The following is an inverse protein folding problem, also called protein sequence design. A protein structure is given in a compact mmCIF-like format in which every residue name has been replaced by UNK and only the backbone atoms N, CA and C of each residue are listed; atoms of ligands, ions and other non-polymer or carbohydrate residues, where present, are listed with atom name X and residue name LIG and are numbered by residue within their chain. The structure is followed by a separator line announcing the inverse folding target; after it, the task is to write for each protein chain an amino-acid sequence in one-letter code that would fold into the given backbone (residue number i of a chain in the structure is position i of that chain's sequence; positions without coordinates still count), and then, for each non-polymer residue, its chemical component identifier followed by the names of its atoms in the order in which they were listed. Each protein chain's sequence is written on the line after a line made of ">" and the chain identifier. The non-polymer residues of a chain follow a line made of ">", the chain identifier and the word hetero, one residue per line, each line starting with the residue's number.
data_IF_111272214620
#
_entry.id   IF_111272214620
#
_cell.length_a   1.000
_cell.length_b   1.000
_cell.length_c   1.000
_cell.angle_alpha   90.00
_cell.angle_beta   90.00
_cell.angle_gamma   90.00
#
_symmetry.space_group_name_H-M   'P 1'
#
loop_
_entity.id
_entity.type
_entity.pdbx_description
1 polymer ?
#
# COMPACT_ATOMS: atom_id res chain seq x y z
N UNK A 1 12.43 -18.15 3.29
CA UNK A 1 11.34 -18.67 2.53
C UNK A 1 11.77 -17.53 0.84
N UNK A 2 10.71 -17.85 -0.05
CA UNK A 2 11.07 -17.16 -1.16
C UNK A 2 9.93 -16.83 -1.52
N UNK A 3 10.77 -14.40 -1.75
CA UNK A 3 9.92 -14.06 -1.97
C UNK A 3 9.91 -13.37 -3.53
N UNK A 4 8.89 -13.68 -4.39
CA UNK A 4 8.78 -13.61 -5.22
C UNK A 4 8.23 -12.38 -5.73
N UNK A 5 8.13 -10.86 -6.95
CA UNK A 5 7.90 -9.81 -6.95
C UNK A 5 6.58 -9.88 -6.61
N UNK A 6 5.50 -8.98 -5.78
CA UNK A 6 4.49 -8.76 -5.25
C UNK A 6 4.41 -9.82 -4.06
N UNK A 7 5.49 -10.07 -3.40
CA UNK A 7 5.15 -10.16 -2.03
C UNK A 7 5.17 -9.36 -0.75
N UNK A 8 4.13 -9.54 0.14
CA UNK A 8 4.09 -8.41 1.15
C UNK A 8 4.75 -9.26 1.97
N UNK A 9 5.34 -8.71 3.17
CA UNK A 9 5.60 -9.23 4.20
C UNK A 9 5.93 -8.20 5.32
N UNK A 10 5.31 -8.78 6.38
CA UNK A 10 5.15 -7.62 7.71
C UNK A 10 5.88 -8.41 8.21
N UNK A 11 7.20 -8.31 8.90
CA UNK A 11 8.21 -8.82 10.15
C UNK A 11 8.11 -7.82 11.87
N UNK A 12 7.50 -8.51 12.38
CA UNK A 12 7.39 -7.00 13.55
C UNK A 12 8.68 -7.13 14.71
N UNK A 13 9.07 -6.14 15.82
CA UNK A 13 9.73 -5.98 16.41
C UNK A 13 10.13 -7.63 17.08
N UNK A 14 11.35 -7.56 17.12
CA UNK A 14 12.37 -9.17 17.19
C UNK A 14 11.68 -10.64 16.67
N UNK A 15 11.47 -9.94 15.39
CA UNK A 15 11.97 -10.78 14.40
C UNK A 15 12.68 -11.15 13.74
N UNK A 16 13.53 -12.10 13.33
CA UNK A 16 15.04 -11.71 12.72
C UNK A 16 15.04 -12.38 11.12
N UNK A 17 15.57 -11.94 10.64
CA UNK A 17 15.24 -12.67 8.32
C UNK A 17 16.83 -11.99 7.94
N UNK A 18 17.24 -13.14 7.21
CA UNK A 18 18.06 -12.46 5.96
C UNK A 18 17.88 -12.36 4.88
N UNK A 19 17.73 -11.11 4.31
CA UNK A 19 17.27 -11.09 3.00
C UNK A 19 18.49 -11.28 2.03
N UNK A 20 17.92 -11.76 1.10
CA UNK A 20 19.00 -12.02 -0.18
C UNK A 20 18.37 -12.27 -1.19
N UNK A 21 19.02 -12.11 -2.83
CA UNK A 21 18.60 -11.87 -4.28
C UNK A 21 19.96 -12.33 -4.69
N UNK A 22 19.70 -13.28 -5.69
CA UNK A 22 20.34 -13.75 -6.96
C UNK A 22 20.59 -12.95 -7.83
N UNK A 23 19.43 -12.16 -8.32
CA UNK A 23 19.40 -11.67 -9.54
C UNK A 23 19.16 -10.04 -9.03
N UNK A 24 19.04 -9.79 -7.59
CA UNK A 24 18.88 -8.38 -7.24
C UNK A 24 17.47 -8.29 -7.50
N UNK A 25 17.01 -7.32 -6.71
CA UNK A 25 15.17 -7.02 -6.61
C UNK A 25 15.87 -5.38 -5.99
N UNK A 26 14.71 -4.66 -6.27
CA UNK A 26 13.80 -3.30 -5.65
C UNK A 26 12.63 -4.29 -4.84
N UNK A 27 13.05 -3.18 -3.27
CA UNK A 27 11.99 -3.38 -2.25
C UNK A 27 11.57 -2.45 -1.74
N UNK A 28 10.65 -2.10 -1.05
CA UNK A 28 10.11 -1.13 -0.92
C UNK A 28 9.86 -1.58 1.11
N UNK A 29 10.52 -0.92 1.78
CA UNK A 29 10.18 -1.40 3.49
C UNK A 29 10.15 0.15 4.49
N UNK A 30 9.15 -0.77 5.51
CA UNK A 30 8.90 0.59 6.16
C UNK A 30 9.26 0.74 7.57
N UNK A 31 10.27 0.82 8.25
CA UNK A 31 11.24 0.60 9.66
C UNK A 31 10.46 1.32 10.49
N UNK A 32 9.94 0.90 11.56
CA UNK A 32 9.85 1.43 13.67
C UNK A 32 8.47 1.58 12.76
N UNK A 33 7.14 1.02 12.50
CA UNK A 33 6.09 1.49 12.42
C UNK A 33 5.11 0.31 13.06
N UNK A 34 5.83 0.08 13.93
CA UNK A 34 5.20 -1.56 14.64
C UNK A 34 4.71 -1.12 16.38
N UNK A 35 3.89 -0.90 16.72
CA UNK A 35 3.72 -1.38 18.48
C UNK A 35 4.95 -2.53 18.64
N UNK A 36 5.35 -1.86 20.37
CA UNK A 36 6.81 -2.85 20.57
C UNK A 36 6.13 -4.19 21.30
N UNK A 37 4.82 -3.91 20.91
CA UNK A 37 3.92 -5.65 21.62
C UNK A 37 3.37 -6.23 20.40
N UNK A 38 3.51 -5.80 19.31
CA UNK A 38 2.94 -6.27 17.46
C UNK A 38 3.95 -7.61 17.28
N UNK A 39 3.37 -8.92 17.76
CA UNK A 39 4.29 -9.77 16.90
C UNK A 39 3.72 -10.30 15.65
N UNK A 40 2.53 -9.54 15.09
CA UNK A 40 1.57 -10.28 13.63
C UNK A 40 2.91 -10.42 12.69
N UNK A 41 3.38 -11.63 12.20
CA UNK A 41 3.96 -11.52 11.19
C UNK A 41 2.74 -12.43 9.87
N UNK A 42 3.33 -11.88 9.13
CA UNK A 42 2.35 -11.87 7.76
C UNK A 42 3.43 -12.14 6.31
N UNK A 43 3.16 -13.18 5.33
CA UNK A 43 3.66 -13.32 4.42
C UNK A 43 2.77 -13.57 3.29
N UNK A 44 2.80 -12.70 2.68
CA UNK A 44 1.71 -12.86 1.35
C UNK A 44 2.15 -12.62 -0.03
N UNK A 45 1.71 -13.53 -1.15
CA UNK A 45 1.93 -13.04 -2.48
C UNK A 45 0.86 -12.96 -2.75
N UNK A 46 0.80 -11.25 -3.83
CA UNK A 46 -0.33 -11.07 -4.50
C UNK A 46 -0.88 -11.53 -5.63
N UNK A 47 -0.03 -12.71 -6.05
CA UNK A 47 -0.72 -13.62 -7.02
C UNK A 47 -1.87 -14.82 -6.47
N UNK A 48 -1.65 -14.96 -5.05
CA UNK A 48 -2.65 -16.12 -4.34
C UNK A 48 -3.91 -15.26 -3.70
N UNK A 49 -4.01 -13.81 -4.29
CA UNK A 49 -5.04 -13.40 -3.72
C UNK A 49 -6.15 -12.77 -4.80
N UNK A 50 -7.35 -13.32 -4.71
CA UNK A 50 -8.20 -12.65 -5.63
C UNK A 50 -8.65 -11.90 -5.58
N UNK A 51 -8.55 -10.34 -6.24
CA UNK A 51 -9.06 -8.86 -5.69
C UNK A 51 -10.42 -8.76 -6.04
N UNK A 52 -11.15 -8.28 -5.23
CA UNK A 52 -12.58 -7.88 -5.18
C UNK A 52 -12.82 -6.18 -5.38
N UNK A 53 -14.29 -6.47 -6.44
CA UNK A 53 -14.69 -5.17 -6.40
C UNK A 53 -15.22 -4.36 -5.37
N UNK A 54 -14.80 -3.03 -5.71
CA UNK A 54 -15.12 -2.35 -4.64
C UNK A 54 -16.76 -1.72 -5.02
N UNK A 55 -17.68 -2.03 -4.02
CA UNK A 55 -19.30 -1.46 -3.75
C UNK A 55 -19.47 -0.44 -4.36
N UNK A 56 -18.38 0.48 -3.49
CA UNK A 56 -18.91 1.82 -3.80
C UNK A 56 -17.49 2.79 -4.63
N UNK A 57 -16.82 2.03 -5.46
CA UNK A 57 -16.11 3.03 -5.97
C UNK A 57 -15.93 2.11 -7.36
N UNK A 58 -16.77 2.73 -8.15
CA UNK A 58 -16.19 2.24 -10.04
C UNK A 58 -14.91 2.30 -10.55
N UNK A 59 -14.90 0.90 -11.00
CA UNK A 59 -13.37 1.19 -11.63
C UNK A 59 -12.11 0.38 -10.57
N UNK A 60 -12.46 0.37 -9.57
CA UNK A 60 -11.31 0.23 -8.11
C UNK A 60 -11.68 -1.13 -7.94
N UNK A 61 -10.62 -2.53 -7.82
CA UNK A 61 -10.63 -3.78 -7.51
C UNK A 61 -9.15 -3.41 -6.00
N UNK A 62 -9.85 -4.30 -5.02
CA UNK A 62 -9.38 -4.46 -3.75
C UNK A 62 -8.38 -5.46 -3.50
N UNK A 63 -6.90 -6.10 -3.41
CA UNK A 63 -6.28 -7.18 -2.79
C UNK A 63 -6.43 -6.58 -1.91
N UNK A 64 -7.13 -7.41 -0.34
CA UNK A 64 -6.73 -6.92 1.21
C UNK A 64 -5.48 -7.77 1.38
N UNK A 65 -4.27 -7.24 1.95
CA UNK A 65 -2.97 -7.37 2.63
C UNK A 65 -2.87 -7.88 4.20
N UNK A 66 -3.75 -7.03 4.75
CA UNK A 66 -3.44 -6.90 6.22
C UNK A 66 -4.44 -5.80 7.07
N UNK A 67 -4.81 -6.00 7.97
CA UNK A 67 -5.97 -5.09 8.58
C UNK A 67 -5.85 -5.59 9.92
N UNK A 68 -5.61 -4.97 11.24
CA UNK A 68 -5.96 -4.54 12.33
C UNK A 68 -6.91 -3.30 12.98
N UNK A 69 -6.64 -3.39 14.36
CA UNK A 69 -7.33 -1.92 15.02
C UNK A 69 -6.81 -0.89 14.77
N UNK A 70 -5.52 -1.11 14.02
CA UNK A 70 -4.31 0.47 13.32
C UNK A 70 -4.30 0.61 12.12
N UNK A 71 -4.28 -0.32 11.41
CA UNK A 71 -3.97 0.34 9.84
C UNK A 71 -4.48 -0.81 9.38
N UNK A 72 -4.62 -0.64 8.14
CA UNK A 72 -5.58 -1.64 6.98
C UNK A 72 -4.13 -1.41 5.72
N UNK A 73 -3.46 -2.49 5.09
CA UNK A 73 -2.83 -2.61 3.80
C UNK A 73 -3.52 -3.18 2.97
N UNK A 74 -3.34 -2.74 1.71
CA UNK A 74 -4.03 -3.46 0.03
C UNK A 74 -3.31 -2.81 -0.82
N UNK A 75 -3.61 -3.60 -1.88
CA UNK A 75 -3.50 -3.01 -3.12
C UNK A 75 -4.78 -2.78 -3.79
N UNK A 76 -4.61 -1.91 -4.51
CA UNK A 76 -5.82 -1.28 -5.13
C UNK A 76 -5.51 -1.13 -6.51
N UNK A 77 -6.37 -1.88 -7.66
CA UNK A 77 -6.32 -1.54 -8.88
C UNK A 77 -6.75 -0.52 -9.35
N UNK A 78 -6.94 0.34 -9.99
CA UNK A 78 -7.55 1.39 -10.61
C UNK A 78 -7.83 1.35 -12.65
N UNK A 79 -9.19 1.29 -12.98
CA UNK A 79 -9.14 1.29 -13.97
C UNK A 79 -8.68 2.38 -14.57
N UNK A 80 -8.21 2.42 -16.00
CA UNK A 80 -7.76 3.53 -17.13
C UNK A 80 -9.25 4.95 -16.86
N UNK A 81 -8.22 5.86 -16.62
CA UNK A 81 -9.25 7.53 -16.43
C UNK A 81 -10.09 7.74 -15.24
N UNK A 82 -10.03 6.56 -14.40
CA UNK A 82 -10.86 7.00 -12.93
C UNK A 82 -11.03 8.06 -12.37
N UNK A 83 -11.87 8.09 -11.65
CA UNK A 83 -11.89 9.12 -10.69
C UNK A 83 -11.37 8.59 -9.16
N UNK A 84 -10.77 9.06 -8.55
CA UNK A 84 -10.80 7.96 -7.01
C UNK A 84 -10.46 8.94 -6.09
N UNK A 85 -11.25 8.44 -4.94
CA UNK A 85 -11.78 9.35 -3.81
C UNK A 85 -10.74 8.56 -2.57
N UNK A 86 -9.92 8.94 -1.32
CA UNK A 86 -9.58 8.28 -0.46
C UNK A 86 -9.76 8.95 0.77
N UNK A 87 -10.63 8.23 1.65
CA UNK A 87 -10.87 9.39 2.96
C UNK A 87 -9.64 8.65 3.68
N UNK A 88 -9.32 9.17 4.74
CA UNK A 88 -8.04 8.87 5.10
C UNK A 88 -7.85 9.90 6.49
N UNK A 89 -8.83 9.62 7.22
CA UNK A 89 -8.96 9.96 8.64
C UNK A 89 -7.43 10.12 9.62
N UNK A 90 -7.30 8.62 9.30
CA UNK A 90 -5.93 8.30 9.67
C UNK A 90 -4.69 7.99 9.42
N UNK A 91 -4.53 9.15 8.02
CA UNK A 91 -3.74 9.19 7.24
C UNK A 91 -3.28 8.11 6.22
N UNK A 92 -2.94 7.97 5.37
CA UNK A 92 -2.63 7.13 4.20
C UNK A 92 -0.72 7.53 3.67
N UNK A 93 -0.67 5.95 3.55
CA UNK A 93 0.61 5.70 2.62
C UNK A 93 0.42 5.47 1.38
N UNK A 94 1.10 6.24 -0.20
CA UNK A 94 0.78 5.23 -1.18
C UNK A 94 1.47 4.74 -2.27
N UNK A 95 2.03 3.84 -2.96
CA UNK A 95 3.25 3.69 -3.72
C UNK A 95 2.72 2.61 -4.90
N UNK A 96 3.14 3.47 -6.06
CA UNK A 96 2.53 3.77 -7.38
C UNK A 96 3.81 2.02 -7.26
N UNK A 97 2.85 0.59 -7.98
CA UNK A 97 3.33 -0.65 -8.53
C UNK A 97 3.60 -0.18 -10.05
N UNK A 98 2.42 0.39 -10.17
CA UNK A 98 2.51 0.31 -11.77
C UNK A 98 1.48 1.05 -12.51
N UNK A 99 1.55 1.45 -13.79
CA UNK A 99 0.95 2.58 -14.22
C UNK A 99 0.98 4.09 -13.51
N UNK A 100 -0.11 4.90 -13.25
CA UNK A 100 0.30 6.43 -13.10
C UNK A 100 -1.05 6.90 -12.42
N UNK A 101 -0.93 8.39 -11.53
CA UNK A 101 -2.55 8.75 -11.18
C UNK A 101 -1.75 10.18 -10.93
N UNK A 102 -2.66 11.37 -11.22
CA UNK A 102 -2.58 12.62 -11.13
C UNK A 102 -3.60 12.83 -9.73
N UNK A 103 -2.82 13.42 -8.73
CA UNK A 103 -3.34 14.13 -8.09
C UNK A 103 -2.90 15.27 -7.30
N UNK A 104 -3.85 16.70 -7.36
CA UNK A 104 -3.75 18.08 -7.45
C UNK A 104 -2.46 18.60 -8.27
N UNK A 105 -2.53 17.97 -9.35
CA UNK A 105 -1.32 18.32 -10.50
C UNK A 105 -0.33 18.18 -10.46
N UNK A 106 -0.04 16.64 -9.80
CA UNK A 106 1.15 16.22 -9.66
C UNK A 106 0.84 14.68 -10.30
N UNK A 107 1.69 14.15 -11.16
CA UNK A 107 1.58 12.79 -11.69
C UNK A 107 2.58 12.29 -11.32
N UNK A 108 2.01 11.13 -10.46
CA UNK A 108 3.10 9.87 -9.50
C UNK A 108 3.05 8.57 -10.91
N UNK A 109 3.94 8.30 -10.85
CA UNK A 109 4.02 7.30 -11.99
C UNK A 109 4.79 6.00 -11.14
N UNK A 110 5.49 4.70 -11.86
CA UNK A 110 5.89 3.77 -11.26
C UNK A 110 7.01 4.26 -10.04
N UNK A 111 7.17 3.37 -9.55
CA UNK A 111 7.55 3.60 -7.88
C UNK A 111 7.45 5.43 -7.26
N UNK A 112 6.92 5.81 -7.44
CA UNK A 112 6.57 6.92 -7.07
C UNK A 112 5.55 6.73 -5.60
N UNK A 113 5.93 7.74 -4.47
CA UNK A 113 5.24 7.54 -2.91
C UNK A 113 4.96 8.83 -2.64
N UNK A 114 3.58 8.63 -1.93
CA UNK A 114 2.46 9.55 -1.50
C UNK A 114 2.34 9.26 -0.06
N UNK A 115 2.52 10.15 0.66
CA UNK A 115 2.26 10.60 2.23
C UNK A 115 1.44 12.03 2.21
N UNK A 116 0.36 11.19 3.06
CA UNK A 116 -0.79 12.12 3.40
C UNK A 116 -0.96 12.04 5.23
N UNK A 117 -1.43 13.01 5.68
CA UNK A 117 -1.86 13.71 6.87
C UNK A 117 -3.10 13.03 7.40
N UNK A 118 -3.14 12.85 8.51
CA UNK A 118 -4.51 12.40 9.34
C UNK A 118 -5.61 13.70 8.52
N UNK A 119 -6.61 12.91 8.74
CA UNK A 119 -7.81 13.76 8.01
C UNK A 119 -7.61 14.22 6.88
N UNK A 120 -7.00 13.92 6.21
CA UNK A 120 -6.67 14.08 4.51
C UNK A 120 -7.56 13.84 3.43
N UNK A 121 -8.31 14.03 2.94
CA UNK A 121 -9.13 13.02 1.48
C UNK A 121 -8.16 13.32 0.24
N UNK A 122 -7.77 12.11 -0.35
CA UNK A 122 -6.78 11.95 -1.35
C UNK A 122 -7.81 11.85 -2.76
N UNK A 123 -7.78 12.78 -3.32
CA UNK A 123 -8.50 12.99 -4.66
C UNK A 123 -7.40 12.52 -6.30
N UNK A 124 -7.74 11.27 -6.72
CA UNK A 124 -6.59 11.03 -7.59
C UNK A 124 -7.52 11.05 -8.79
N UNK A 125 -6.96 10.82 -10.44
CA UNK A 125 -6.99 10.65 -11.14
C UNK A 125 -6.42 9.44 -11.84
N UNK A 126 -6.65 8.15 -12.37
CA UNK A 126 -5.77 7.29 -12.85
C UNK A 126 -5.44 7.63 -13.98
N UNK A 127 -4.38 6.89 -15.08
CA UNK A 127 -3.75 7.58 -16.43
C UNK A 127 -4.57 6.35 -17.18
N UNK A 128 -3.81 6.78 -18.33
CA UNK A 128 -4.38 5.88 -19.39
C UNK A 128 -4.39 4.34 -19.42
N UNK A 129 -3.22 4.15 -18.85
CA UNK A 129 -3.46 3.01 -18.39
C UNK A 129 -3.69 2.12 -16.94
N UNK A 130 -4.13 3.03 -16.44
CA UNK A 130 -5.01 2.72 -14.91
C UNK A 130 -3.77 2.99 -14.18
N UNK A 131 -3.74 2.27 -12.79
CA UNK A 131 -2.94 2.32 -11.87
C UNK A 131 -2.98 1.37 -11.01
N UNK A 132 -2.02 0.45 -10.30
CA UNK A 132 -1.93 -0.42 -9.29
C UNK A 132 -0.99 0.72 -8.15
N UNK A 133 -1.45 0.18 -6.90
CA UNK A 133 -1.37 1.04 -5.77
C UNK A 133 -1.60 0.09 -4.91
N UNK A 134 0.04 0.24 -4.08
CA UNK A 134 -0.08 -0.64 -2.68
C UNK A 134 -0.79 0.99 -1.78
N UNK A 135 -1.48 0.67 -0.90
CA UNK A 135 -1.96 1.25 0.00
C UNK A 135 -1.78 1.18 1.96
N UNK A 136 -1.56 2.15 2.46
CA UNK A 136 -1.63 2.03 3.83
C UNK A 136 -1.96 2.86 4.82
N UNK A 137 -3.47 2.65 5.29
CA UNK A 137 -4.30 3.75 6.23
C UNK A 137 -4.58 3.44 7.51
N UNK A 138 -4.53 4.56 7.85
CA UNK A 138 -4.65 4.54 9.85
C UNK A 138 -3.44 4.74 10.38
N UNK A 139 -2.70 4.15 10.16
CA UNK A 139 -1.63 3.83 10.59
C UNK A 139 -0.73 5.69 11.80
N UNK A 140 -0.93 6.61 10.93
CA UNK A 140 -0.25 7.78 10.91
C UNK A 140 -1.21 8.20 12.75
N UNK A 141 -2.14 7.54 13.10
CA UNK A 141 -3.14 7.98 14.49
C UNK A 141 -1.83 7.55 15.15
N UNK A 142 -1.19 6.85 15.34
CA UNK A 142 -0.72 5.82 16.83
C UNK A 142 0.94 6.41 16.19
N UNK A 143 1.23 6.83 15.05
CA UNK A 143 2.67 7.21 15.17
C UNK A 143 3.27 8.10 15.77
N UNK A 144 4.05 7.43 16.78
CA UNK A 144 4.83 8.55 17.55
C UNK A 144 6.44 9.43 17.23
N UNK A 145 6.70 8.85 16.04
CA UNK A 145 7.94 9.23 15.32
C UNK A 145 7.66 10.26 14.23
N UNK A 146 8.78 11.15 14.46
CA UNK A 146 8.73 12.71 13.93
C UNK A 146 8.73 12.44 12.31
#
# INVERSE_FOLDING_TARGET
>A
GDYPVGSYVRNPPQSSHTPSSKSGCAIFVKLRQFDLNDRTQVNIKLQDITPVADPQRRGVTIAPLFKDEREEVRVEEWAANTEIMIDAPGGAELLVLSGSFTSRGNKLISQSWLRVPIKSVVTAQAGEEGAKIWLKTGHLLSSTVP
#
